data_IF_423440604693
#
_entry.id   IF_423440604693
#
_cell.length_a   1.000
_cell.length_b   1.000
_cell.length_c   1.000
_cell.angle_alpha   90.00
_cell.angle_beta   90.00
_cell.angle_gamma   90.00
#
_symmetry.space_group_name_H-M   'P 1'
#
loop_
_entity.id
_entity.type
_entity.pdbx_description
1 polymer ?
#
# COMPACT_ATOMS: atom_id res chain seq x y z
N UNK A 1 -17.29 -1.26 12.54
CA UNK A 1 -15.25 -1.43 12.18
C UNK A 1 -14.88 -2.34 13.29
N UNK A 2 -14.15 -3.36 12.04
CA UNK A 2 -13.24 -4.68 12.44
C UNK A 2 -11.72 -3.89 12.41
N UNK A 3 -11.58 -4.25 14.34
CA UNK A 3 -10.19 -4.13 14.40
C UNK A 3 -9.51 -5.59 13.77
N UNK A 4 -8.36 -5.47 12.80
CA UNK A 4 -7.63 -6.68 12.81
C UNK A 4 -6.53 -6.67 13.78
N UNK A 5 -6.01 -7.73 14.13
CA UNK A 5 -4.95 -7.71 14.89
C UNK A 5 -4.09 -7.16 14.62
N UNK A 6 -3.39 -6.22 13.94
CA UNK A 6 -2.58 -5.82 13.55
C UNK A 6 -2.85 -4.01 13.78
N UNK A 7 -4.19 -3.72 13.95
CA UNK A 7 -4.01 -2.21 14.31
C UNK A 7 -4.53 -1.44 13.75
N UNK A 8 -4.80 -1.65 12.41
CA UNK A 8 -5.17 -0.86 11.17
C UNK A 8 -6.92 -0.95 11.74
N UNK A 9 -7.48 0.25 12.23
CA UNK A 9 -8.74 0.69 11.83
C UNK A 9 -9.42 1.09 10.96
N UNK A 10 -9.92 0.87 10.41
CA UNK A 10 -11.28 0.34 9.00
C UNK A 10 -11.85 1.04 9.40
N UNK A 11 -11.71 2.22 9.24
CA UNK A 11 -13.40 3.33 9.73
C UNK A 11 -12.86 3.95 7.67
N UNK A 12 -14.35 2.92 7.07
CA UNK A 12 -14.29 3.03 6.20
C UNK A 12 -15.21 4.54 6.08
N UNK A 13 -13.87 5.25 4.65
CA UNK A 13 -14.20 6.84 4.26
C UNK A 13 -15.23 6.20 3.36
N UNK A 14 -16.62 6.62 3.36
CA UNK A 14 -17.50 6.06 2.67
C UNK A 14 -17.74 6.80 1.02
N UNK A 15 -16.60 7.21 0.75
CA UNK A 15 -16.85 8.83 -0.37
C UNK A 15 -15.24 8.57 -0.94
N UNK A 16 -14.26 7.71 -1.06
CA UNK A 16 -13.12 8.06 -1.75
C UNK A 16 -12.42 6.73 -2.66
N UNK A 17 -12.78 6.88 -4.10
CA UNK A 17 -12.41 6.05 -4.79
C UNK A 17 -12.45 4.49 -4.61
N UNK A 18 -13.29 4.01 -5.10
CA UNK A 18 -13.66 2.91 -5.92
C UNK A 18 -12.67 3.01 -7.16
N UNK A 19 -11.16 2.40 -6.89
CA UNK A 19 -10.32 1.70 -8.23
C UNK A 19 -11.33 0.58 -9.16
N UNK A 20 -11.81 1.38 -10.21
CA UNK A 20 -12.65 -0.01 -10.61
C UNK A 20 -12.56 -0.91 -10.97
N UNK A 21 -11.40 -1.42 -11.23
CA UNK A 21 -10.32 -2.70 -11.67
C UNK A 21 -9.79 -3.47 -10.25
N UNK A 22 -9.97 -2.96 -9.33
CA UNK A 22 -9.71 -4.24 -8.06
C UNK A 22 -10.64 -4.49 -6.94
N UNK A 23 -11.85 -4.72 -6.94
CA UNK A 23 -12.86 -5.49 -6.09
C UNK A 23 -12.53 -5.49 -4.39
N UNK A 24 -11.66 -5.43 -4.46
CA UNK A 24 -11.60 -5.15 -2.55
C UNK A 24 -9.42 -4.88 -2.38
N UNK A 25 -9.12 -3.65 -2.77
CA UNK A 25 -7.43 -3.08 -2.70
C UNK A 25 -7.00 -4.15 -0.83
N UNK A 26 -8.46 -4.14 -0.02
CA UNK A 26 -8.34 -4.73 1.40
C UNK A 26 -7.81 -6.14 1.09
N UNK A 27 -8.53 -6.63 0.54
CA UNK A 27 -8.32 -8.68 0.14
C UNK A 27 -6.68 -8.88 -0.05
N UNK A 28 -6.94 -7.73 -0.89
CA UNK A 28 -5.37 -8.06 -1.51
C UNK A 28 -4.45 -7.56 -0.75
N UNK A 29 -4.20 -6.69 -0.15
CA UNK A 29 -3.27 -6.11 1.15
C UNK A 29 -3.42 -7.58 2.06
N UNK A 30 -4.66 -7.90 2.36
CA UNK A 30 -4.41 -8.78 3.58
C UNK A 30 -3.77 -10.50 3.08
N UNK A 31 -4.21 -10.88 1.97
CA UNK A 31 -3.73 -11.67 1.30
C UNK A 31 -1.81 -11.65 1.45
N UNK A 32 -1.66 -10.89 0.98
CA UNK A 32 -0.05 -10.29 1.14
C UNK A 32 0.50 -10.59 2.15
N UNK A 33 -0.40 -9.83 3.04
CA UNK A 33 0.43 -9.68 4.08
C UNK A 33 0.49 -10.74 5.13
N UNK A 34 -0.70 -11.63 4.80
CA UNK A 34 -0.42 -13.02 5.65
C UNK A 34 0.53 -13.90 4.93
N UNK A 35 1.05 -13.61 3.45
CA UNK A 35 1.96 -14.09 2.73
C UNK A 35 3.48 -14.00 2.99
N UNK A 36 3.44 -12.66 3.22
CA UNK A 36 5.06 -11.93 4.03
C UNK A 36 4.84 -11.84 5.12
N UNK A 37 5.27 -12.43 6.43
CA UNK A 37 5.43 -12.12 7.51
C UNK A 37 6.44 -10.96 7.79
N UNK A 38 7.20 -10.78 6.92
CA UNK A 38 8.08 -9.73 7.11
C UNK A 38 7.71 -8.43 6.93
N UNK A 39 6.53 -8.21 5.98
CA UNK A 39 5.94 -6.72 6.55
C UNK A 39 5.37 -6.67 7.68
N UNK A 40 4.87 -5.26 7.91
CA UNK A 40 4.61 -4.66 8.68
C UNK A 40 3.42 -3.69 8.17
N UNK A 41 2.76 -3.42 7.11
CA UNK A 41 2.33 -2.66 6.64
C UNK A 41 2.30 -2.97 4.91
N UNK A 42 0.89 -2.93 4.08
CA UNK A 42 0.99 -2.97 2.95
C UNK A 42 -0.12 -2.19 2.47
N UNK A 43 -0.38 -0.81 2.07
CA UNK A 43 -1.22 -0.04 1.13
C UNK A 43 -1.22 -0.38 -0.32
N UNK A 44 -2.53 -0.53 -1.03
CA UNK A 44 -2.53 -0.14 -2.33
C UNK A 44 -3.03 1.22 -2.48
N UNK A 45 -2.54 2.06 -3.59
CA UNK A 45 -2.96 3.67 -3.92
C UNK A 45 -3.24 4.00 -5.29
N UNK A 46 -3.79 4.39 -5.76
CA UNK A 46 -3.88 4.70 -7.21
C UNK A 46 -2.47 5.13 -7.56
N UNK A 47 -1.77 5.38 -8.77
CA UNK A 47 -0.17 5.34 -9.01
C UNK A 47 -0.81 6.63 -10.06
N UNK A 48 0.19 7.90 -11.04
CA UNK A 48 -0.30 8.51 -11.63
C UNK A 48 -1.18 8.28 -12.57
N UNK A 49 -0.64 6.78 -13.47
CA UNK A 49 -1.55 6.55 -14.64
C UNK A 49 -2.93 5.59 -14.12
N UNK A 50 -3.37 5.97 -13.18
CA UNK A 50 -4.48 5.18 -12.06
C UNK A 50 -3.94 3.49 -11.85
N UNK A 51 -2.55 3.16 -12.19
CA UNK A 51 -1.86 1.91 -12.25
C UNK A 51 -1.93 1.44 -10.48
N UNK A 52 -2.15 0.43 -9.89
CA UNK A 52 -2.38 0.12 -8.61
C UNK A 52 -0.73 -0.24 -8.02
N UNK A 53 -0.75 0.86 -6.90
CA UNK A 53 0.97 1.14 -6.57
C UNK A 53 0.81 0.73 -5.14
N UNK A 54 2.02 -1.02 -4.95
CA UNK A 54 1.99 -1.03 -3.20
C UNK A 54 2.77 0.01 -2.57
N UNK A 55 2.18 0.04 -1.78
CA UNK A 55 3.84 0.81 -0.88
C UNK A 55 3.85 -0.32 0.39
N UNK A 56 4.64 -0.66 1.00
CA UNK A 56 5.28 -1.86 1.93
C UNK A 56 6.11 -1.18 2.71
N UNK A 57 6.13 -1.87 4.29
CA UNK A 57 6.54 -1.37 5.30
C UNK A 57 7.31 -2.41 5.34
N UNK A 58 8.61 -3.09 6.20
CA UNK A 58 8.96 -4.15 6.06
C UNK A 58 9.00 -3.67 7.98
N UNK A 59 9.35 -5.52 8.79
CA UNK A 59 10.33 -5.73 10.31
C UNK A 59 11.36 -4.71 9.82
N UNK A 60 11.31 -3.65 11.31
CA UNK A 60 12.97 -3.08 11.17
C UNK A 60 13.43 -2.46 9.83
N UNK A 61 12.75 -1.88 9.30
CA UNK A 61 12.95 -1.18 7.45
C UNK A 61 13.88 -2.83 6.85
N UNK A 62 13.69 -3.59 7.12
CA UNK A 62 14.83 -4.56 6.44
C UNK A 62 14.20 -4.34 4.70
N UNK A 63 15.39 -4.63 3.63
CA UNK A 63 14.73 -4.50 2.45
C UNK A 63 13.85 -5.46 1.85
N UNK A 64 13.35 -5.36 1.12
CA UNK A 64 12.08 -6.51 0.27
C UNK A 64 12.67 -7.46 -0.28
N UNK A 65 12.67 -8.77 -0.42
CA UNK A 65 12.91 -9.25 -1.28
C UNK A 65 11.97 -9.39 -2.51
N UNK A 66 12.30 -8.36 -3.57
CA UNK A 66 11.30 -8.91 -4.91
C UNK A 66 11.47 -9.90 -5.27
N UNK A 67 11.91 -10.96 -5.71
CA UNK A 67 11.70 -12.50 -5.71
C UNK A 67 10.53 -13.08 -4.85
N UNK A 68 9.97 -12.86 -3.55
CA UNK A 68 9.39 -13.39 -2.59
C UNK A 68 8.01 -12.10 -3.00
N UNK A 69 8.26 -10.81 -2.99
CA UNK A 69 7.04 -9.98 -3.51
C UNK A 69 6.55 -10.55 -4.86
N UNK A 70 6.76 -11.47 -5.77
CA UNK A 70 6.68 -11.42 -7.40
C UNK A 70 6.13 -12.52 -6.95
N UNK A 71 6.38 -13.76 -6.42
CA UNK A 71 5.61 -15.00 -6.05
C UNK A 71 4.46 -14.90 -4.79
N UNK A 72 4.02 -13.66 -3.97
CA UNK A 72 3.25 -13.45 -3.11
C UNK A 72 2.12 -13.25 -3.64
N UNK A 73 2.35 -12.04 -5.30
CA UNK A 73 1.63 -11.66 -5.78
C UNK A 73 1.32 -12.02 -7.01
N UNK A 74 1.62 -13.00 -7.68
CA UNK A 74 1.62 -13.76 -8.73
C UNK A 74 -0.10 -14.60 -9.11
N UNK A 75 -0.84 -14.19 -7.96
CA UNK A 75 -2.34 -14.92 -8.17
C UNK A 75 -3.36 -13.14 -8.18
N UNK A 76 -2.96 -12.15 -7.93
CA UNK A 76 -3.32 -11.25 -7.21
C UNK A 76 -3.32 -10.31 -8.69
N UNK A 77 -4.16 -9.16 -8.75
CA UNK A 77 -4.25 -8.36 -9.78
C UNK A 77 -2.49 -7.48 -9.93
N UNK A 78 -2.52 -7.62 -11.77
CA UNK A 78 -1.00 -6.88 -12.03
C UNK A 78 -1.09 -5.46 -10.98
N UNK A 79 0.21 -5.38 -10.75
CA UNK A 79 0.28 -4.33 -10.22
C UNK A 79 2.08 -3.77 -10.66
N UNK A 80 1.95 -1.79 -10.11
CA UNK A 80 3.46 -1.54 -10.07
C UNK A 80 4.36 -2.10 -9.57
N UNK A 81 5.76 -2.10 -9.78
CA UNK A 81 6.64 -2.53 -8.28
C UNK A 81 6.74 -1.81 -7.30
N UNK A 82 6.51 -2.49 -6.16
CA UNK A 82 6.14 -2.21 -4.77
C UNK A 82 7.16 -0.79 -4.54
N UNK A 83 6.59 -0.28 -3.68
CA UNK A 83 7.62 0.89 -3.34
C UNK A 83 7.76 0.83 -1.66
N UNK A 84 9.36 0.42 -0.88
CA UNK A 84 9.22 0.53 0.39
C UNK A 84 9.42 1.81 1.16
N UNK A 85 8.64 1.80 2.09
CA UNK A 85 8.23 2.88 2.97
C UNK A 85 8.89 2.72 4.41
N UNK A 86 9.60 3.82 5.51
CA UNK A 86 9.29 3.50 6.44
C UNK A 86 8.13 3.74 7.22
N UNK A 87 7.43 2.92 8.03
CA UNK A 87 6.20 3.22 8.59
C UNK A 87 6.10 3.91 9.53
N UNK A 88 6.80 4.78 9.65
CA UNK A 88 7.02 6.28 10.53
C UNK A 88 6.93 7.46 9.69
N UNK A 89 7.21 6.93 7.96
CA UNK A 89 7.02 8.30 7.04
C UNK A 89 5.64 8.54 6.46
N UNK A 90 5.17 7.24 6.65
CA UNK A 90 3.98 7.22 6.03
C UNK A 90 3.08 8.49 6.99
N UNK A 91 2.32 9.10 6.00
CA UNK A 91 1.13 10.21 6.27
C UNK A 91 -0.20 9.38 7.33
N UNK A 92 0.31 9.81 8.51
CA UNK A 92 -0.99 9.32 9.31
C UNK A 92 -1.71 10.62 10.33
N UNK A 93 -3.21 10.44 10.21
CA UNK A 93 -3.79 11.21 11.26
C UNK A 93 -3.45 11.07 12.54
N UNK A 94 -3.89 11.88 13.35
CA UNK A 94 -3.96 11.89 14.87
C UNK A 94 -4.53 10.86 15.65
N UNK A 95 -4.62 9.82 14.83
CA UNK A 95 -5.72 8.78 15.69
C UNK A 95 -4.46 7.35 14.71
N UNK A 96 -3.78 7.42 14.15
CA UNK A 96 -2.68 6.50 13.74
C UNK A 96 -3.46 5.99 12.36
N UNK A 97 -3.83 6.69 11.59
CA UNK A 97 -4.77 5.65 10.12
C UNK A 97 -3.95 6.35 9.43
N UNK A 98 -3.60 5.87 8.18
CA UNK A 98 -3.01 6.31 7.21
C UNK A 98 -3.98 6.62 6.38
N UNK A 99 -3.62 7.85 6.06
CA UNK A 99 -4.35 8.97 4.38
C UNK A 99 -4.26 8.24 2.95
N UNK A 100 -4.53 7.32 2.90
CA UNK A 100 -4.09 6.96 1.74
C UNK A 100 -4.36 7.99 0.39
N UNK A 101 -4.96 8.70 0.24
CA UNK A 101 -5.36 9.55 -0.63
C UNK A 101 -3.91 10.87 -0.56
N UNK A 102 -3.48 11.14 0.41
CA UNK A 102 -2.04 12.07 1.08
C UNK A 102 -0.77 11.47 0.47
N UNK A 103 -0.95 9.76 0.83
CA UNK A 103 -0.07 8.82 0.34
C UNK A 103 -0.09 8.88 -1.23
N UNK A 104 -0.73 8.80 -1.96
CA UNK A 104 -1.50 8.73 -3.47
C UNK A 104 -0.87 10.11 -4.25
N UNK A 105 -0.85 11.04 -3.42
CA UNK A 105 -0.74 12.46 -4.27
C UNK A 105 0.84 12.74 -3.81
N UNK A 106 1.67 12.15 -2.21
CA UNK A 106 2.82 11.87 -2.69
C UNK A 106 3.52 11.32 -3.70
N UNK A 107 3.17 10.29 -3.83
CA UNK A 107 3.67 9.54 -4.79
C UNK A 107 3.67 9.94 -6.32
N UNK A 108 2.38 10.18 -6.45
CA UNK A 108 2.67 11.19 -7.70
C UNK A 108 3.55 12.00 -8.27
N UNK A 109 3.49 13.23 -6.80
CA UNK A 109 4.82 14.29 -6.75
C UNK A 109 6.04 13.62 -7.17
N UNK A 110 6.15 12.44 -6.53
CA UNK A 110 7.91 11.88 -6.56
C UNK A 110 8.25 11.36 -7.72
N UNK A 111 6.83 10.38 -8.69
CA UNK A 111 6.78 9.49 -9.75
C UNK A 111 7.21 10.84 -11.00
N UNK A 112 6.20 12.44 -10.99
CA UNK A 112 6.60 13.28 -11.71
C UNK A 112 8.37 13.85 -11.46
N UNK A 113 8.71 13.94 -10.41
CA UNK A 113 10.39 14.44 -10.34
C UNK A 113 11.50 13.73 -10.92
N UNK A 114 10.81 12.35 -10.43
CA UNK A 114 12.28 11.13 -11.38
C UNK A 114 12.22 11.12 -12.62
N UNK A 115 10.92 12.10 -13.35
CA UNK A 115 10.77 11.77 -15.04
C UNK A 115 11.41 13.08 -15.57
N UNK A 116 11.30 14.08 -14.93
CA UNK A 116 11.99 15.70 -15.12
C UNK A 116 13.23 15.67 -15.13
N UNK A 117 14.73 14.75 -14.04
CA UNK A 117 15.56 14.39 -13.80
C UNK A 117 16.27 13.78 -14.78
#
# INVERSE_FOLDING_TARGET
GYRTKWGCLHLLDREVDQIPTIHSTLEVEDTVLHRLPELTELIIVPGPEKEPVPVVCTKDDAPLDLARWKRAIADQSTMADPIQMKLGELPRTATAKIKRLELARRLADQVTHELAS
#
